data_IF_329157336192
#
_entry.id   IF_329157336192
#
_cell.length_a   1.000
_cell.length_b   1.000
_cell.length_c   1.000
_cell.angle_alpha   90.00
_cell.angle_beta   90.00
_cell.angle_gamma   90.00
#
_symmetry.space_group_name_H-M   'P 1'
#
loop_
_entity.id
_entity.type
_entity.pdbx_description
1 polymer ?
#
# COMPACT_ATOMS: atom_id res chain seq x y z
N UNK A 1 53.49 22.98 -41.57
CA UNK A 1 52.67 22.35 -42.77
C UNK A 1 51.14 22.54 -42.50
N UNK A 2 50.40 23.64 -43.00
CA UNK A 2 49.87 23.74 -44.58
C UNK A 2 48.54 22.77 -44.28
N UNK A 3 47.38 23.04 -44.55
CA UNK A 3 46.99 24.56 -45.16
C UNK A 3 45.30 24.77 -44.79
N UNK A 4 44.37 25.42 -44.85
CA UNK A 4 43.33 25.65 -44.60
C UNK A 4 42.64 25.18 -46.36
N UNK A 5 41.35 25.20 -46.11
CA UNK A 5 40.23 25.55 -47.38
C UNK A 5 39.20 24.96 -47.13
N UNK A 6 38.04 25.51 -46.93
CA UNK A 6 37.20 26.73 -47.50
C UNK A 6 35.94 26.10 -48.78
N UNK A 7 34.88 26.07 -49.00
CA UNK A 7 33.48 25.84 -49.59
C UNK A 7 32.33 25.98 -49.20
N UNK A 8 31.95 27.41 -49.25
CA UNK A 8 31.33 28.05 -49.97
C UNK A 8 30.32 28.25 -50.92
N UNK A 9 28.75 28.94 -50.71
CA UNK A 9 28.03 29.67 -51.75
C UNK A 9 26.95 28.28 -52.35
N UNK A 10 25.70 28.22 -52.80
CA UNK A 10 24.92 29.76 -52.86
C UNK A 10 23.27 29.35 -52.90
N UNK A 11 22.91 30.13 -52.14
CA UNK A 11 21.92 31.46 -52.68
C UNK A 11 20.40 30.72 -53.58
N UNK A 12 19.47 31.26 -52.90
CA UNK A 12 17.93 30.78 -53.29
C UNK A 12 16.83 32.12 -52.71
N UNK A 13 16.56 33.06 -52.98
CA UNK A 13 15.73 33.44 -53.03
C UNK A 13 14.80 33.59 -53.81
N UNK A 14 13.38 33.65 -53.64
CA UNK A 14 12.46 34.20 -54.15
C UNK A 14 11.16 34.44 -53.17
N UNK A 15 10.79 35.47 -52.61
CA UNK A 15 9.61 36.30 -52.41
C UNK A 15 8.30 36.03 -53.24
N UNK A 16 7.00 36.33 -53.26
CA UNK A 16 5.74 36.65 -53.99
C UNK A 16 4.83 37.16 -53.29
N UNK A 17 4.85 38.42 -52.67
CA UNK A 17 3.71 39.14 -52.64
C UNK A 17 2.60 39.55 -52.98
N UNK A 18 1.30 39.03 -51.84
CA UNK A 18 0.21 39.30 -52.83
C UNK A 18 -0.93 39.52 -51.74
N UNK A 19 -1.18 41.13 -51.46
CA UNK A 19 -2.26 41.82 -51.14
C UNK A 19 -2.99 41.51 -51.76
N UNK A 20 -4.65 41.38 -51.02
CA UNK A 20 -6.03 41.76 -51.60
C UNK A 20 -6.83 42.49 -50.25
N UNK A 21 -7.26 43.43 -50.07
CA UNK A 21 -8.09 44.36 -49.44
C UNK A 21 -9.29 44.40 -50.27
N UNK A 22 -10.39 44.12 -49.62
CA UNK A 22 -11.68 44.24 -49.91
C UNK A 22 -12.70 44.24 -48.33
N UNK A 23 -12.78 45.63 -47.85
CA UNK A 23 -13.92 46.02 -47.14
C UNK A 23 -15.37 45.81 -47.38
N UNK A 24 -16.00 44.83 -46.71
CA UNK A 24 -17.43 45.33 -45.86
C UNK A 24 -18.55 44.71 -44.94
N UNK A 25 -18.92 45.72 -44.20
CA UNK A 25 -19.64 45.71 -42.97
C UNK A 25 -20.68 44.72 -43.14
N UNK A 26 -21.33 43.89 -42.37
CA UNK A 26 -22.18 43.62 -41.62
C UNK A 26 -22.49 43.04 -40.22
N UNK A 27 -23.09 43.80 -39.29
CA UNK A 27 -23.38 43.43 -37.83
C UNK A 27 -24.88 42.96 -37.80
N UNK A 28 -24.61 41.51 -36.72
CA UNK A 28 -25.82 41.04 -36.23
C UNK A 28 -25.08 40.37 -34.94
N UNK A 29 -25.02 40.58 -34.03
CA UNK A 29 -25.58 39.95 -32.66
C UNK A 29 -26.47 38.86 -32.30
N UNK A 30 -26.07 38.25 -31.52
CA UNK A 30 -27.12 37.00 -30.95
C UNK A 30 -26.15 35.57 -30.76
N UNK A 31 -25.32 35.34 -29.92
CA UNK A 31 -25.53 33.96 -29.42
C UNK A 31 -24.20 34.11 -27.72
N UNK A 32 -24.05 35.15 -27.16
CA UNK A 32 -23.24 35.27 -25.93
C UNK A 32 -24.03 34.52 -24.93
N UNK A 33 -23.48 33.02 -24.76
CA UNK A 33 -23.27 32.39 -23.51
C UNK A 33 -23.94 31.08 -23.26
N UNK A 34 -22.62 30.25 -23.37
CA UNK A 34 -22.63 29.24 -23.30
C UNK A 34 -21.36 28.32 -23.34
N UNK A 35 -20.32 29.42 -21.96
CA UNK A 35 -18.82 28.93 -22.05
C UNK A 35 -18.87 29.11 -20.43
N UNK A 36 -19.76 29.00 -19.31
CA UNK A 36 -18.79 28.66 -18.15
C UNK A 36 -19.66 27.88 -17.37
N UNK A 37 -19.67 27.04 -17.08
CA UNK A 37 -19.77 25.83 -16.41
C UNK A 37 -19.35 24.58 -16.01
N UNK A 38 -17.82 25.18 -15.60
CA UNK A 38 -16.63 24.59 -15.05
C UNK A 38 -16.71 25.30 -13.44
N UNK A 39 -17.78 24.30 -12.89
CA UNK A 39 -18.33 24.02 -11.61
C UNK A 39 -16.74 23.49 -11.18
N UNK A 40 -16.16 23.71 -10.20
CA UNK A 40 -14.87 23.17 -9.49
C UNK A 40 -15.95 22.40 -9.22
N UNK A 41 -15.02 20.64 -9.78
CA UNK A 41 -15.16 19.86 -9.50
C UNK A 41 -14.54 19.65 -7.55
N UNK A 42 -16.00 19.38 -7.07
CA UNK A 42 -15.76 19.39 -5.43
C UNK A 42 -14.90 18.01 -5.52
N UNK A 43 -13.78 18.29 -5.02
CA UNK A 43 -12.79 17.12 -4.16
C UNK A 43 -13.54 16.86 -3.19
N UNK A 44 -13.99 15.68 -3.29
CA UNK A 44 -14.87 15.07 -2.10
C UNK A 44 -13.50 14.52 -0.98
N UNK A 45 -13.69 14.92 0.12
CA UNK A 45 -12.40 14.81 0.86
C UNK A 45 -12.13 13.18 0.65
N UNK A 46 -11.03 13.14 0.06
CA UNK A 46 -10.67 10.91 0.65
C UNK A 46 -11.43 10.26 1.88
N UNK A 47 -12.04 9.31 1.87
CA UNK A 47 -12.42 9.23 3.31
C UNK A 47 -11.48 8.29 4.10
N UNK A 48 -11.08 8.79 4.94
CA UNK A 48 -10.02 8.33 5.89
C UNK A 48 -10.06 7.08 6.30
N UNK A 49 -9.33 6.00 5.54
CA UNK A 49 -9.40 4.51 6.00
C UNK A 49 -9.25 4.32 6.96
N UNK A 50 -10.42 3.40 8.07
CA UNK A 50 -9.97 2.91 9.38
C UNK A 50 -9.30 1.56 9.41
N UNK A 51 -8.19 1.38 10.15
CA UNK A 51 -7.81 0.33 10.56
C UNK A 51 -9.22 -0.50 11.06
N UNK A 52 -8.26 -2.09 10.83
CA UNK A 52 -9.51 -3.13 11.56
C UNK A 52 -8.79 -2.92 13.27
N UNK A 53 -9.86 -3.24 14.15
CA UNK A 53 -9.85 -2.85 15.76
C UNK A 53 -8.84 -3.98 16.39
N UNK A 54 -7.83 -3.73 16.88
CA UNK A 54 -6.97 -5.05 17.41
C UNK A 54 -8.05 -6.37 18.13
N UNK A 55 -8.95 -5.62 18.96
CA UNK A 55 -9.69 -6.90 19.39
C UNK A 55 -10.56 -7.61 18.13
N UNK A 56 -10.77 -7.20 17.40
CA UNK A 56 -11.38 -8.18 15.46
C UNK A 56 -10.10 -8.52 15.37
N UNK A 57 -9.27 -7.77 15.31
CA UNK A 57 -8.35 -8.51 14.40
C UNK A 57 -7.93 -10.04 15.06
N UNK A 58 -7.40 -9.63 16.22
CA UNK A 58 -7.10 -11.05 17.21
C UNK A 58 -8.10 -12.03 17.33
N UNK A 59 -9.46 -11.73 17.09
CA UNK A 59 -10.57 -12.83 16.99
C UNK A 59 -10.52 -13.05 15.67
N UNK A 60 -10.24 -12.78 14.44
CA UNK A 60 -10.26 -13.29 12.95
C UNK A 60 -8.90 -13.65 12.82
N UNK A 61 -7.19 -13.73 13.58
CA UNK A 61 -6.19 -14.69 13.54
C UNK A 61 -6.70 -15.76 14.29
N UNK A 62 -7.38 -15.44 15.62
CA UNK A 62 -8.02 -17.22 16.19
C UNK A 62 -8.49 -18.05 16.00
N UNK A 63 -9.73 -17.66 14.94
CA UNK A 63 -10.40 -18.18 13.85
C UNK A 63 -9.57 -19.07 12.99
N UNK A 64 -8.70 -17.91 12.22
CA UNK A 64 -8.00 -18.68 10.60
C UNK A 64 -6.56 -19.99 11.39
N UNK A 65 -6.48 -19.57 12.42
CA UNK A 65 -5.70 -20.67 13.20
C UNK A 65 -6.34 -21.80 13.65
N UNK A 66 -7.55 -21.46 14.08
CA UNK A 66 -8.08 -23.20 14.48
C UNK A 66 -8.65 -23.37 12.75
N UNK A 67 -8.88 -22.80 12.08
CA UNK A 67 -9.24 -23.69 10.63
C UNK A 67 -8.50 -24.03 9.74
N UNK A 68 -7.06 -23.91 10.62
CA UNK A 68 -5.85 -24.44 9.39
C UNK A 68 -5.94 -25.87 10.86
N UNK A 69 -6.22 -25.57 11.63
CA UNK A 69 -5.84 -27.25 12.54
C UNK A 69 -5.30 -26.82 13.51
N UNK A 70 -4.25 -26.00 14.00
CA UNK A 70 -3.66 -25.36 14.90
C UNK A 70 -4.77 -24.94 16.53
N UNK A 71 -3.90 -25.14 17.40
CA UNK A 71 -4.77 -24.59 18.88
C UNK A 71 -3.83 -22.86 19.01
N UNK A 72 -4.62 -22.28 19.21
CA UNK A 72 -4.35 -21.18 19.67
C UNK A 72 -3.76 -21.12 20.60
N UNK A 73 -2.68 -20.79 21.61
CA UNK A 73 -2.20 -20.24 23.13
C UNK A 73 -2.14 -18.91 23.09
N UNK A 74 -2.21 -18.46 24.46
CA UNK A 74 -2.39 -17.44 24.86
C UNK A 74 -0.74 -16.44 24.68
N UNK A 75 0.06 -15.39 23.88
CA UNK A 75 0.77 -14.66 23.25
C UNK A 75 1.75 -14.61 24.46
N UNK A 76 3.34 -14.73 23.98
CA UNK A 76 4.40 -14.72 24.76
C UNK A 76 4.96 -13.50 24.83
N UNK A 77 5.65 -13.21 25.87
CA UNK A 77 6.47 -12.00 25.91
C UNK A 77 7.77 -12.38 25.38
N UNK A 78 8.63 -12.34 23.79
CA UNK A 78 9.61 -12.74 23.36
C UNK A 78 10.60 -11.52 23.49
N UNK A 79 12.18 -11.95 23.39
CA UNK A 79 13.40 -10.77 23.72
C UNK A 79 13.77 -11.44 21.74
N UNK A 80 13.85 -9.66 20.83
CA UNK A 80 14.23 -10.00 19.78
C UNK A 80 15.61 -9.50 19.61
N UNK A 81 16.18 -9.65 18.53
CA UNK A 81 17.55 -9.73 18.03
C UNK A 81 19.12 -8.35 19.12
N UNK A 82 18.18 -7.22 19.45
CA UNK A 82 18.48 -6.17 20.30
C UNK A 82 18.41 -6.19 21.73
N UNK A 83 17.46 -7.11 21.94
CA UNK A 83 17.16 -7.49 23.47
C UNK A 83 15.56 -6.90 24.07
N UNK A 84 14.76 -6.29 22.46
CA UNK A 84 13.54 -5.63 23.05
C UNK A 84 12.59 -6.60 23.25
N UNK A 85 12.00 -6.32 23.77
CA UNK A 85 10.75 -7.24 24.86
C UNK A 85 9.46 -6.85 23.65
N UNK A 86 8.84 -7.91 22.86
CA UNK A 86 7.90 -7.64 21.92
C UNK A 86 7.05 -8.78 22.27
N UNK A 87 5.44 -8.55 22.59
CA UNK A 87 4.74 -9.39 22.80
C UNK A 87 3.79 -9.96 21.81
N UNK A 88 3.88 -11.41 21.30
CA UNK A 88 2.78 -11.77 20.39
C UNK A 88 1.70 -11.46 20.99
N UNK A 89 0.30 -11.52 19.90
CA UNK A 89 -0.81 -11.83 20.22
C UNK A 89 -1.14 -13.31 20.09
N UNK A 90 -0.44 -14.25 19.57
CA UNK A 90 -0.95 -15.45 20.13
C UNK A 90 0.17 -16.51 19.54
N UNK A 91 0.36 -17.33 20.33
CA UNK A 91 1.29 -18.67 20.06
C UNK A 91 0.83 -20.13 19.56
N UNK A 92 1.35 -20.63 18.58
CA UNK A 92 0.67 -21.70 18.42
C UNK A 92 1.27 -22.67 19.17
N UNK A 93 0.20 -23.49 19.48
CA UNK A 93 0.38 -25.02 20.51
C UNK A 93 1.32 -26.11 19.48
N UNK A 94 2.27 -26.16 20.54
CA UNK A 94 3.71 -27.64 19.86
C UNK A 94 4.13 -26.80 18.47
N UNK A 95 4.53 -25.48 18.88
CA UNK A 95 5.39 -24.70 17.89
C UNK A 95 6.10 -23.99 18.10
N UNK A 96 6.94 -23.24 16.89
CA UNK A 96 7.93 -22.10 17.58
C UNK A 96 7.71 -20.96 16.96
N UNK A 97 6.37 -21.22 16.48
CA UNK A 97 6.10 -19.96 15.73
C UNK A 97 4.71 -18.79 16.77
N UNK A 98 4.59 -17.79 16.02
CA UNK A 98 4.18 -17.00 16.41
C UNK A 98 3.20 -15.87 15.75
N UNK A 99 2.27 -15.17 16.49
CA UNK A 99 1.71 -14.25 15.66
C UNK A 99 1.63 -12.80 16.38
N UNK A 100 1.92 -11.68 15.53
CA UNK A 100 1.57 -10.23 16.03
C UNK A 100 0.94 -9.39 15.22
N UNK A 101 -0.06 -8.75 15.80
CA UNK A 101 -1.09 -7.64 15.10
C UNK A 101 -0.29 -6.76 15.52
N UNK A 102 0.57 -5.98 14.93
CA UNK A 102 1.06 -4.71 15.01
C UNK A 102 0.50 -3.28 14.84
N UNK A 103 0.32 -2.69 15.94
CA UNK A 103 -0.86 -1.59 15.82
C UNK A 103 0.22 -0.37 15.72
N UNK A 104 -0.23 0.59 14.89
CA UNK A 104 0.38 1.84 15.02
C UNK A 104 1.55 2.33 15.94
N UNK A 105 0.82 2.20 17.14
CA UNK A 105 1.29 2.61 18.28
C UNK A 105 2.64 1.66 18.77
N UNK A 106 2.36 0.48 18.94
CA UNK A 106 3.15 -1.00 19.02
C UNK A 106 4.83 -0.88 18.10
N UNK A 107 4.61 -0.33 16.61
CA UNK A 107 5.02 0.17 15.50
C UNK A 107 5.89 1.42 16.12
N UNK A 108 5.42 2.38 16.54
CA UNK A 108 6.55 3.52 17.01
C UNK A 108 7.45 2.90 18.06
N UNK A 109 6.50 2.29 19.25
CA UNK A 109 7.66 1.54 20.35
C UNK A 109 8.70 0.95 19.75
N UNK A 110 8.17 0.34 18.99
CA UNK A 110 9.51 -1.05 19.09
C UNK A 110 10.55 0.01 17.87
N UNK A 111 10.00 0.51 16.72
CA UNK A 111 11.04 1.06 15.95
C UNK A 111 11.84 0.42 15.23
N UNK A 112 13.06 0.55 15.21
CA UNK A 112 14.00 -0.12 14.78
C UNK A 112 14.20 -1.64 15.19
N UNK A 113 13.78 -2.23 15.95
CA UNK A 113 13.67 -3.24 16.23
C UNK A 113 12.89 -4.24 15.80
N UNK A 114 11.60 -4.00 15.04
CA UNK A 114 10.81 -4.26 13.63
C UNK A 114 11.95 -3.67 12.18
N UNK A 115 11.46 -4.82 10.97
CA UNK A 115 11.56 -4.67 10.05
C UNK A 115 11.10 -3.95 9.51
N UNK A 116 11.68 -3.17 8.52
CA UNK A 116 10.85 -1.60 7.82
C UNK A 116 9.94 -2.89 6.92
N UNK A 117 8.11 -2.31 7.12
CA UNK A 117 7.45 -2.81 6.64
C UNK A 117 7.71 -2.17 5.24
N UNK A 118 7.01 -2.83 4.05
CA UNK A 118 7.42 -2.12 2.79
C UNK A 118 5.76 -2.59 2.30
N UNK A 119 4.58 -1.32 1.90
CA UNK A 119 3.85 -1.27 1.47
C UNK A 119 3.45 -2.16 0.31
N UNK A 120 4.79 -1.86 -0.82
CA UNK A 120 4.47 -2.16 -2.21
C UNK A 120 4.81 -3.97 -2.09
N UNK A 121 4.89 -4.25 -1.17
CA UNK A 121 5.30 -5.93 -1.40
C UNK A 121 4.15 -6.26 -0.54
N UNK A 122 3.49 -7.83 -0.92
CA UNK A 122 3.03 -8.35 0.00
C UNK A 122 3.37 -9.68 0.51
N UNK A 123 4.66 -9.51 0.67
CA UNK A 123 5.35 -10.62 1.57
C UNK A 123 5.47 -10.28 2.42
N UNK A 124 4.89 -11.49 3.92
CA UNK A 124 4.63 -11.65 4.92
C UNK A 124 5.70 -11.46 5.42
N UNK A 125 6.61 -10.41 6.83
CA UNK A 125 7.25 -10.77 7.36
C UNK A 125 7.55 -11.54 8.81
N UNK A 126 8.28 -12.07 8.89
CA UNK A 126 8.86 -12.79 9.87
C UNK A 126 10.19 -11.77 10.99
N UNK A 127 10.04 -12.06 12.26
CA UNK A 127 11.28 -12.08 13.19
C UNK A 127 11.73 -12.97 13.79
N UNK A 128 12.35 -13.24 14.28
CA UNK A 128 13.18 -14.27 15.64
C UNK A 128 13.02 -13.24 16.72
N UNK A 129 12.59 -14.28 17.48
CA UNK A 129 12.83 -14.08 19.19
C UNK A 129 14.05 -15.10 19.71
N UNK A 130 13.86 -14.89 21.39
CA UNK A 130 14.81 -15.32 21.80
C UNK A 130 14.06 -16.90 22.11
N UNK A 131 14.60 -17.96 22.28
CA UNK A 131 14.02 -19.70 22.55
C UNK A 131 13.74 -20.19 21.34
N UNK A 132 14.12 -19.45 20.05
CA UNK A 132 14.34 -19.87 18.65
C UNK A 132 12.45 -19.92 17.73
N UNK A 133 11.94 -18.59 18.82
CA UNK A 133 10.76 -17.99 18.35
C UNK A 133 10.61 -17.53 17.43
N UNK A 134 9.63 -17.71 16.03
CA UNK A 134 9.72 -17.06 14.59
C UNK A 134 7.96 -16.91 14.75
N UNK A 135 8.47 -15.37 14.76
CA UNK A 135 6.83 -14.50 14.85
C UNK A 135 6.51 -13.73 13.59
N UNK A 136 5.42 -13.85 12.94
CA UNK A 136 4.87 -13.43 12.01
C UNK A 136 4.11 -11.80 12.14
N UNK A 137 4.60 -10.62 11.86
CA UNK A 137 4.32 -9.78 11.59
C UNK A 137 3.35 -8.84 10.68
N UNK A 138 2.08 -8.70 11.58
CA UNK A 138 0.56 -8.26 10.41
C UNK A 138 0.41 -6.75 11.00
N UNK A 139 1.38 -5.81 10.00
CA UNK A 139 0.58 -4.40 10.60
C UNK A 139 -0.68 -3.84 10.03
N UNK A 140 -1.14 -3.18 11.62
CA UNK A 140 -2.39 -2.64 11.17
C UNK A 140 -2.36 -1.78 10.30
N UNK A 141 -1.51 -1.36 9.33
CA UNK A 141 -1.33 -0.27 8.13
C UNK A 141 -1.73 -1.10 6.71
N UNK A 142 -1.88 -2.18 7.10
CA UNK A 142 -2.10 -3.40 5.95
C UNK A 142 -3.49 -3.45 5.93
N UNK A 143 -4.59 -3.03 7.15
CA UNK A 143 -5.58 -3.95 7.07
C UNK A 143 -6.46 -2.99 7.40
N UNK A 144 -6.68 -2.15 6.80
CA UNK A 144 -7.13 -0.78 6.87
C UNK A 144 -9.19 -0.96 5.60
N UNK A 145 -9.90 -0.25 6.62
CA UNK A 145 -11.33 -0.22 5.15
C UNK A 145 -11.34 1.03 5.34
N UNK A 146 -12.49 1.29 3.97
CA UNK A 146 -13.07 2.87 4.59
C UNK A 146 -14.59 2.24 4.80
N UNK A 147 -14.88 3.35 5.75
CA UNK A 147 -16.03 3.54 6.57
C UNK A 147 -16.99 4.80 5.70
N UNK A 148 -16.70 5.18 4.63
CA UNK A 148 -18.08 5.98 4.17
C UNK A 148 -18.61 5.19 3.38
N UNK A 149 -19.69 6.19 2.67
CA UNK A 149 -20.43 5.18 1.79
C UNK A 149 -20.19 4.63 0.79
N UNK A 150 -18.98 5.13 -0.12
CA UNK A 150 -18.35 4.56 -1.34
C UNK A 150 -18.12 3.20 -1.26
N UNK A 151 -17.63 2.79 0.01
CA UNK A 151 -17.34 1.42 0.51
C UNK A 151 -16.32 0.43 -0.93
N UNK A 152 -15.36 1.96 -1.02
CA UNK A 152 -14.18 0.79 -2.27
C UNK A 152 -13.65 0.46 -1.97
N UNK A 153 -13.37 0.16 -0.47
CA UNK A 153 -12.46 -0.98 0.38
C UNK A 153 -13.67 -1.49 1.83
N UNK A 154 -14.18 -2.50 1.81
CA UNK A 154 -14.74 -2.65 3.28
C UNK A 154 -14.36 -3.42 4.10
N UNK A 155 -14.90 -3.67 5.25
CA UNK A 155 -14.46 -4.32 6.76
C UNK A 155 -14.04 -6.01 6.36
N UNK A 156 -15.32 -6.48 5.21
CA UNK A 156 -15.11 -7.62 5.20
C UNK A 156 -14.08 -8.09 4.22
N UNK A 157 -13.00 -7.22 3.32
CA UNK A 157 -12.30 -7.38 2.30
C UNK A 157 -11.04 -7.24 3.38
N UNK A 158 -11.21 -6.59 4.18
CA UNK A 158 -9.91 -6.06 4.99
C UNK A 158 -9.76 -7.34 5.71
N UNK A 159 -10.76 -7.69 6.50
CA UNK A 159 -11.01 -8.82 7.44
C UNK A 159 -10.51 -10.38 6.59
N UNK A 160 -11.02 -10.28 5.44
CA UNK A 160 -10.59 -11.58 4.81
C UNK A 160 -9.33 -11.32 3.79
N UNK A 161 -8.45 -10.59 3.85
CA UNK A 161 -7.42 -10.46 3.48
C UNK A 161 -6.49 -10.90 4.62
N UNK A 162 -6.48 -10.30 6.25
CA UNK A 162 -6.05 -10.25 7.09
C UNK A 162 -6.11 -12.30 7.38
N UNK A 163 -7.30 -12.73 7.58
CA UNK A 163 -7.44 -14.27 7.95
C UNK A 163 -7.05 -15.17 6.56
N UNK A 164 -6.80 -14.43 4.80
CA UNK A 164 -5.88 -15.36 4.02
C UNK A 164 -4.23 -15.11 4.43
N UNK A 165 -3.83 -14.19 4.93
CA UNK A 165 -2.42 -14.17 5.13
C UNK A 165 -1.92 -14.86 6.45
N UNK A 166 -3.00 -14.93 7.31
CA UNK A 166 -2.90 -15.97 8.47
C UNK A 166 -2.60 -17.44 7.90
N UNK A 167 -3.45 -18.19 7.17
CA UNK A 167 -3.66 -19.19 6.61
C UNK A 167 -2.25 -19.50 5.53
N UNK A 168 -1.97 -18.86 4.49
CA UNK A 168 -1.16 -18.55 4.30
C UNK A 168 0.29 -19.26 4.47
N UNK A 169 0.78 -18.20 6.00
CA UNK A 169 1.38 -18.35 6.61
C UNK A 169 1.83 -19.81 7.00
N UNK A 170 0.66 -20.21 7.53
CA UNK A 170 -0.21 -21.78 8.38
C UNK A 170 0.12 -22.78 7.52
N UNK A 171 0.00 -22.45 5.88
CA UNK A 171 0.39 -23.36 4.89
C UNK A 171 1.73 -23.55 4.20
N UNK A 172 2.46 -22.42 4.06
CA UNK A 172 3.69 -22.52 3.64
C UNK A 172 4.10 -22.45 4.40
N UNK A 173 4.53 -21.72 5.89
CA UNK A 173 5.93 -21.61 6.37
C UNK A 173 5.60 -22.91 7.56
N UNK A 174 4.67 -23.24 8.32
CA UNK A 174 4.44 -23.70 9.56
C UNK A 174 4.16 -25.51 8.62
N UNK A 175 3.54 -26.00 7.51
CA UNK A 175 3.02 -27.04 7.70
C UNK A 175 4.37 -27.48 6.91
N UNK A 176 4.94 -26.27 5.95
CA UNK A 176 6.59 -26.63 5.40
C UNK A 176 7.61 -27.47 5.99
N UNK A 177 7.63 -26.84 6.79
CA UNK A 177 8.83 -26.90 7.88
C UNK A 177 8.46 -28.78 8.70
N UNK A 178 7.55 -28.81 8.60
CA UNK A 178 7.22 -30.50 9.65
C UNK A 178 7.66 -31.71 8.82
N UNK A 179 7.52 -31.49 7.21
CA UNK A 179 7.68 -32.09 6.29
C UNK A 179 9.53 -32.23 6.30
N UNK A 180 10.11 -31.00 6.76
CA UNK A 180 11.83 -31.62 6.58
C UNK A 180 12.52 -32.47 7.67
#
# INVERSE_FOLDING_TARGET
>A
MTTLTTGSRAAGWTSWAGLGRGVLFLAALVCLALTTACGPAQTRPETALKPLEERRARGIIEQAVLDNGYRPLKGRVVKLADGTDMTEDMALEGEVYGIAYISAREAEMLGKSLPKRNPESEQLRLVRGTGGAIILLLWEADYRYDAGEEHTTTAVAAEGKLSRDVADFILHVVKQRKKR
#
